data_IF_021742530091
#
_entry.id   IF_021742530091
#
_cell.length_a   1.000
_cell.length_b   1.000
_cell.length_c   1.000
_cell.angle_alpha   90.00
_cell.angle_beta   90.00
_cell.angle_gamma   90.00
#
_symmetry.space_group_name_H-M   'P 1'
#
loop_
_entity.id
_entity.type
_entity.pdbx_description
1 polymer ?
#
# COMPACT_ATOMS: atom_id res chain seq x y z
N UNK A 1 -11.92 -2.39 -14.37
CA UNK A 1 -10.64 -3.09 -14.31
C UNK A 1 -10.53 -3.08 -12.63
N UNK A 2 -10.71 -4.23 -11.95
CA UNK A 2 -9.73 -4.32 -10.65
C UNK A 2 -8.37 -3.92 -10.43
N UNK A 3 -8.00 -3.63 -9.36
CA UNK A 3 -7.09 -3.80 -8.68
C UNK A 3 -5.76 -4.70 -9.02
N UNK A 4 -6.13 -5.67 -8.63
CA UNK A 4 -5.63 -6.66 -8.26
C UNK A 4 -5.55 -7.16 -10.35
N UNK A 5 -6.33 -7.39 -11.00
CA UNK A 5 -6.19 -7.51 -12.70
C UNK A 5 -5.03 -6.26 -13.35
N UNK A 6 -5.12 -4.76 -12.49
CA UNK A 6 -4.43 -3.78 -13.51
C UNK A 6 -2.82 -4.47 -13.03
N UNK A 7 -2.77 -4.79 -11.90
CA UNK A 7 -1.27 -5.66 -11.94
C UNK A 7 -1.03 -6.09 -12.43
N UNK A 8 -2.16 -7.73 -12.74
CA UNK A 8 -1.74 -8.75 -13.58
C UNK A 8 -1.50 -8.34 -15.02
N UNK A 9 -2.47 -7.26 -15.27
CA UNK A 9 -1.94 -7.03 -16.74
C UNK A 9 -0.64 -6.15 -17.03
N UNK A 10 -0.12 -5.06 -16.01
CA UNK A 10 0.83 -4.59 -15.79
C UNK A 10 1.90 -5.30 -15.44
N UNK A 11 2.10 -6.37 -15.05
CA UNK A 11 3.30 -7.22 -14.87
C UNK A 11 3.49 -8.78 -15.88
N UNK A 12 2.77 -8.38 -16.81
CA UNK A 12 2.73 -9.76 -17.84
C UNK A 12 3.95 -9.33 -18.58
N UNK A 13 4.56 -10.61 -18.83
CA UNK A 13 6.21 -10.37 -19.31
C UNK A 13 5.45 -10.54 -20.85
N UNK A 14 6.78 -9.74 -21.76
CA UNK A 14 6.87 -9.29 -23.33
C UNK A 14 6.59 -10.89 -23.97
N UNK A 15 6.68 -11.12 -24.68
CA UNK A 15 7.06 -11.99 -26.39
C UNK A 15 8.12 -12.96 -25.51
N UNK A 16 9.12 -12.76 -25.19
CA UNK A 16 10.38 -13.01 -24.79
C UNK A 16 10.14 -13.31 -23.34
N UNK A 17 9.34 -13.24 -22.57
CA UNK A 17 9.16 -13.77 -21.34
C UNK A 17 9.98 -12.88 -20.25
N UNK A 18 10.46 -11.67 -20.75
CA UNK A 18 11.26 -10.52 -19.71
C UNK A 18 10.03 -9.51 -19.47
N UNK A 19 10.25 -9.35 -17.91
CA UNK A 19 9.15 -8.61 -17.68
C UNK A 19 9.75 -6.92 -17.85
N UNK A 20 9.41 -6.08 -17.38
CA UNK A 20 9.71 -4.31 -17.31
C UNK A 20 10.94 -4.37 -16.38
N UNK A 21 11.97 -3.70 -16.88
CA UNK A 21 13.02 -3.52 -16.15
C UNK A 21 13.14 -2.05 -15.28
N UNK A 22 12.12 -1.23 -15.86
CA UNK A 22 11.95 0.27 -14.78
C UNK A 22 10.71 0.79 -14.30
N UNK A 23 10.12 0.52 -13.36
CA UNK A 23 8.98 0.53 -12.84
C UNK A 23 8.99 1.99 -12.04
N UNK A 24 7.50 2.84 -11.79
CA UNK A 24 6.89 4.02 -11.28
C UNK A 24 5.92 3.56 -11.32
N UNK A 25 6.22 3.83 -9.31
CA UNK A 25 4.67 3.90 -8.40
C UNK A 25 4.94 5.39 -8.13
N UNK A 26 3.50 5.60 -8.57
CA UNK A 26 2.78 7.09 -8.44
C UNK A 26 1.60 7.94 -7.82
N UNK A 27 1.93 8.06 -6.68
CA UNK A 27 0.45 8.40 -6.01
C UNK A 27 0.55 8.21 -4.49
N UNK A 28 -0.32 8.74 -3.53
CA UNK A 28 -0.45 8.71 -2.32
C UNK A 28 -0.95 7.89 -1.36
N UNK A 29 -1.21 6.28 -1.89
CA UNK A 29 -2.22 5.67 -1.56
C UNK A 29 -1.54 4.49 -1.01
N UNK A 30 -1.33 4.32 0.43
CA UNK A 30 -0.41 3.19 0.97
C UNK A 30 -0.24 2.20 0.63
N UNK A 31 -1.57 1.75 1.03
CA UNK A 31 -2.38 0.23 0.67
C UNK A 31 -1.63 0.02 -1.10
N UNK A 32 -2.12 0.25 -1.85
CA UNK A 32 -1.66 0.65 -3.48
C UNK A 32 -0.11 0.33 -3.42
N UNK A 33 0.19 1.06 -2.91
CA UNK A 33 1.72 1.50 -3.28
C UNK A 33 2.57 -0.09 -2.77
N UNK A 34 2.06 -0.29 -1.40
CA UNK A 34 2.36 -1.73 -0.59
C UNK A 34 2.21 -2.71 -1.77
N UNK A 35 0.84 -2.85 -2.09
CA UNK A 35 0.47 -4.10 -3.17
C UNK A 35 1.03 -4.07 -4.46
N UNK A 36 1.52 -3.13 -4.83
CA UNK A 36 2.32 -3.02 -6.48
C UNK A 36 3.40 -3.48 -6.45
N UNK A 37 3.95 -2.55 -5.09
CA UNK A 37 5.73 -3.36 -4.58
C UNK A 37 5.82 -4.56 -4.47
N UNK A 38 5.01 -4.90 -3.88
CA UNK A 38 5.08 -6.86 -3.10
C UNK A 38 4.76 -7.54 -4.46
N UNK A 39 3.73 -7.10 -5.38
CA UNK A 39 3.48 -7.74 -6.58
C UNK A 39 4.65 -7.81 -7.61
N UNK A 40 5.48 -6.47 -7.80
CA UNK A 40 6.92 -6.85 -8.39
C UNK A 40 7.77 -7.27 -8.14
N UNK A 41 7.97 -7.58 -6.76
CA UNK A 41 9.30 -8.19 -6.06
C UNK A 41 8.72 -9.38 -6.38
N UNK A 42 7.49 -9.93 -6.02
CA UNK A 42 7.14 -11.53 -6.17
C UNK A 42 7.66 -11.32 -7.71
N UNK A 43 7.00 -10.64 -8.60
CA UNK A 43 7.74 -11.59 -10.16
C UNK A 43 9.45 -11.58 -10.28
N UNK A 44 9.96 -10.29 -9.97
CA UNK A 44 11.42 -9.65 -9.55
C UNK A 44 11.61 -11.46 -9.45
N UNK A 45 11.36 -11.49 -8.29
CA UNK A 45 11.86 -13.39 -7.73
C UNK A 45 12.09 -14.12 -8.46
N UNK A 46 10.29 -14.78 -8.92
CA UNK A 46 10.62 -15.52 -10.18
C UNK A 46 11.36 -15.36 -11.75
N UNK A 47 11.52 -14.07 -11.78
CA UNK A 47 12.45 -13.79 -13.10
C UNK A 47 14.21 -14.19 -12.01
N UNK A 48 14.42 -13.94 -11.40
CA UNK A 48 16.01 -14.90 -10.51
C UNK A 48 16.61 -13.47 -10.43
N UNK A 49 15.63 -12.12 -10.01
CA UNK A 49 16.38 -10.88 -8.89
C UNK A 49 16.05 -11.41 -7.67
N UNK A 50 17.27 -11.95 -7.28
CA UNK A 50 17.77 -12.08 -5.88
C UNK A 50 17.93 -11.52 -4.94
N UNK A 51 18.55 -10.50 -5.30
CA UNK A 51 19.40 -9.28 -4.55
C UNK A 51 18.33 -8.27 -4.53
N UNK A 52 18.32 -7.66 -3.46
CA UNK A 52 17.46 -6.40 -3.32
C UNK A 52 18.18 -5.45 -2.30
N UNK A 53 18.58 -4.12 -2.75
CA UNK A 53 18.94 -2.96 -2.39
C UNK A 53 17.71 -2.18 -2.34
N UNK A 54 17.91 -1.00 -1.46
CA UNK A 54 16.53 -0.08 -1.05
C UNK A 54 16.90 1.47 -0.51
N UNK A 55 16.62 2.35 -1.22
CA UNK A 55 17.25 3.64 -0.92
C UNK A 55 15.93 4.09 -0.87
N UNK A 56 15.81 5.39 0.25
CA UNK A 56 15.05 6.71 0.79
C UNK A 56 15.85 8.11 0.06
N UNK A 57 15.30 8.64 -0.34
CA UNK A 57 16.01 9.85 -0.50
C UNK A 57 15.33 11.34 -0.85
N UNK A 58 15.57 12.53 0.07
CA UNK A 58 14.58 13.53 0.95
C UNK A 58 15.78 15.03 0.28
N UNK A 59 14.96 15.77 -0.43
CA UNK A 59 15.78 17.23 -0.33
C UNK A 59 16.67 16.76 -1.01
N UNK A 60 18.01 17.57 -0.88
CA UNK A 60 19.58 17.66 -0.91
C UNK A 60 20.32 15.99 -0.25
N UNK A 61 19.89 14.95 -0.69
CA UNK A 61 20.31 13.58 -0.38
C UNK A 61 21.40 13.02 -1.31
N UNK A 62 22.73 12.53 0.17
CA UNK A 62 24.10 11.89 -1.33
C UNK A 62 23.11 10.58 -2.25
N UNK A 63 23.18 11.16 -3.24
CA UNK A 63 22.90 9.84 -4.33
C UNK A 63 24.08 9.01 -4.49
N UNK A 64 25.08 8.30 -3.80
CA UNK A 64 26.51 7.94 -4.10
C UNK A 64 26.17 6.45 -3.73
N UNK A 65 25.57 6.31 -2.82
CA UNK A 65 25.05 4.77 -2.94
C UNK A 65 24.01 4.11 -3.76
N UNK A 66 23.38 4.83 -4.07
CA UNK A 66 22.25 4.71 -5.77
C UNK A 66 23.44 4.31 -6.68
N UNK A 67 24.31 5.47 -7.10
CA UNK A 67 25.62 5.04 -8.48
C UNK A 67 26.26 4.22 -8.07
N UNK A 68 26.85 3.70 -6.81
CA UNK A 68 27.51 2.26 -6.62
C UNK A 68 26.57 1.30 -7.23
N UNK A 69 25.37 0.80 -6.67
CA UNK A 69 24.28 0.20 -6.85
C UNK A 69 23.84 -0.10 -8.28
N UNK A 70 23.60 1.14 -9.02
CA UNK A 70 23.57 0.80 -10.70
C UNK A 70 25.33 0.95 -11.13
N UNK A 71 25.64 0.90 -10.93
CA UNK A 71 27.26 0.65 -11.32
C UNK A 71 28.05 -0.79 -10.69
N UNK A 72 27.42 -1.45 -9.98
CA UNK A 72 27.91 -2.34 -9.93
C UNK A 72 27.62 -3.52 -10.77
N UNK A 73 28.36 -4.66 -11.58
CA UNK A 73 28.36 -5.20 -12.36
C UNK A 73 28.66 -6.83 -11.28
N UNK A 74 27.67 -7.24 -11.48
CA UNK A 74 27.59 -8.96 -10.96
C UNK A 74 28.49 -9.94 -11.30
N UNK A 75 29.92 -10.15 -10.45
CA UNK A 75 30.91 -11.13 -11.40
C UNK A 75 30.24 -12.91 -11.37
N UNK A 76 28.89 -12.84 -11.04
CA UNK A 76 28.55 -13.79 -11.46
C UNK A 76 26.76 -14.16 -11.84
N UNK A 77 26.62 -12.67 -12.21
CA UNK A 77 25.30 -12.91 -13.14
C UNK A 77 24.07 -13.33 -12.36
N UNK A 78 24.03 -12.31 -10.84
CA UNK A 78 23.42 -12.22 -9.76
C UNK A 78 22.48 -10.98 -10.58
N UNK A 79 20.83 -11.21 -10.78
CA UNK A 79 20.20 -10.07 -10.58
C UNK A 79 19.82 -8.89 -9.90
N UNK A 80 19.63 -7.81 -9.52
CA UNK A 80 19.36 -7.13 -8.38
C UNK A 80 17.88 -5.98 -8.48
N UNK A 81 17.69 -5.97 -7.53
CA UNK A 81 16.26 -5.23 -7.76
C UNK A 81 16.57 -4.23 -6.65
N UNK A 82 16.35 -3.25 -7.42
CA UNK A 82 16.98 -1.48 -6.76
C UNK A 82 15.69 -1.14 -6.44
N UNK A 83 15.53 -0.50 -5.96
CA UNK A 83 13.77 0.08 -4.76
C UNK A 83 14.48 1.65 -4.28
N UNK A 84 13.64 2.98 -5.01
CA UNK A 84 14.38 3.78 -4.90
C UNK A 84 12.88 4.71 -4.79
N UNK A 85 12.61 5.19 -3.28
CA UNK A 85 11.70 5.64 -2.82
C UNK A 85 12.10 7.35 -2.50
N UNK A 86 11.10 8.19 -3.12
CA UNK A 86 11.11 9.57 -3.30
C UNK A 86 9.78 10.03 -2.20
N UNK A 87 10.08 10.21 -0.74
CA UNK A 87 8.38 10.77 -0.57
C UNK A 87 7.43 11.86 -0.70
N UNK A 88 8.64 12.72 -1.57
CA UNK A 88 7.88 13.65 -1.96
C UNK A 88 9.29 14.19 -3.17
N UNK A 89 8.11 14.78 -4.32
CA UNK A 89 8.70 15.26 -5.46
C UNK A 89 9.92 16.35 -5.20
N UNK A 90 10.61 17.06 -4.12
CA UNK A 90 11.42 17.19 -3.68
C UNK A 90 13.19 16.65 -3.49
N UNK A 91 13.00 16.00 -4.50
CA UNK A 91 14.62 15.14 -5.00
C UNK A 91 15.98 15.99 -4.74
N UNK A 92 15.38 17.53 -4.58
CA UNK A 92 17.07 18.18 -4.55
C UNK A 92 17.98 18.42 -5.95
N UNK A 93 18.86 19.04 -5.93
CA UNK A 93 19.61 19.63 -6.80
C UNK A 93 20.40 18.00 -7.62
N UNK A 94 20.19 17.35 -7.33
CA UNK A 94 21.39 16.06 -7.25
C UNK A 94 20.11 14.95 -8.37
N UNK A 95 19.44 15.15 -7.71
CA UNK A 95 18.23 14.31 -7.97
C UNK A 95 17.36 14.23 -9.39
N UNK A 96 17.40 15.13 -10.22
CA UNK A 96 17.57 14.66 -11.37
C UNK A 96 18.19 13.74 -12.41
N UNK A 97 19.53 14.38 -12.23
CA UNK A 97 20.94 13.50 -12.36
C UNK A 97 21.17 12.15 -12.22
N UNK A 98 20.30 11.80 -10.47
CA UNK A 98 20.20 10.46 -10.29
C UNK A 98 19.13 9.78 -10.71
N UNK A 99 17.92 10.26 -11.19
CA UNK A 99 16.56 9.56 -12.13
C UNK A 99 17.49 9.75 -12.98
N UNK A 100 17.88 9.93 -13.94
CA UNK A 100 18.75 9.91 -15.35
C UNK A 100 19.63 8.84 -15.40
N UNK A 101 20.33 8.81 -13.91
CA UNK A 101 21.14 7.73 -14.07
C UNK A 101 20.10 6.26 -14.22
N UNK A 102 19.24 6.42 -13.37
CA UNK A 102 18.28 5.11 -13.13
C UNK A 102 17.99 4.54 -14.20
N UNK A 103 17.56 5.34 -15.06
CA UNK A 103 16.55 5.31 -16.39
C UNK A 103 18.26 4.64 -17.37
N UNK A 104 19.09 5.17 -17.43
CA UNK A 104 20.65 4.84 -18.10
C UNK A 104 20.70 3.06 -17.77
N UNK A 105 20.72 2.77 -16.53
CA UNK A 105 21.41 1.52 -15.57
C UNK A 105 19.68 0.60 -15.39
N UNK A 106 19.05 1.01 -15.67
CA UNK A 106 17.56 0.25 -16.11
C UNK A 106 18.37 -0.86 -17.05
N UNK A 107 18.42 -2.46 -16.59
CA UNK A 107 19.21 -3.39 -17.96
C UNK A 107 18.77 -4.54 -17.21
N UNK A 108 18.99 -5.70 -17.63
CA UNK A 108 18.53 -7.32 -17.76
C UNK A 108 19.24 -7.56 -16.67
N UNK A 109 20.11 -7.02 -15.79
CA UNK A 109 20.98 -7.57 -14.65
C UNK A 109 20.27 -6.88 -13.66
N UNK A 110 19.39 -5.39 -13.59
CA UNK A 110 18.79 -4.53 -12.95
C UNK A 110 17.75 -4.37 -13.07
N UNK A 111 16.64 -4.53 -12.12
CA UNK A 111 15.29 -3.97 -12.16
C UNK A 111 15.19 -2.91 -11.19
N UNK A 112 14.68 -1.88 -11.58
CA UNK A 112 14.84 -0.70 -11.37
C UNK A 112 13.23 -0.13 -10.45
N UNK A 113 12.82 -0.08 -9.27
CA UNK A 113 11.12 0.62 -9.14
C UNK A 113 11.16 1.58 -8.22
N UNK A 114 11.10 2.67 -9.14
CA UNK A 114 11.35 4.21 -8.17
C UNK A 114 9.42 4.30 -7.59
N UNK A 115 9.36 4.74 -6.62
CA UNK A 115 7.81 5.26 -5.87
C UNK A 115 8.31 6.65 -5.27
N UNK A 116 7.36 7.27 -5.67
CA UNK A 116 6.78 8.93 -5.40
C UNK A 116 5.23 9.06 -4.87
N UNK A 117 5.63 8.94 -3.56
CA UNK A 117 4.49 9.56 -2.81
C UNK A 117 3.60 10.38 -2.77
N UNK A 118 4.47 11.49 -2.11
CA UNK A 118 3.47 12.72 -2.47
C UNK A 118 4.46 14.09 -3.66
N UNK A 119 3.69 14.50 -4.28
CA UNK A 119 3.74 15.24 -5.35
C UNK A 119 2.59 16.20 -5.61
N UNK A 120 3.17 17.53 -6.58
CA UNK A 120 1.93 18.42 -6.82
C UNK A 120 2.09 18.57 -8.34
N UNK A 121 1.32 19.74 -9.23
CA UNK A 121 1.39 19.51 -10.81
C UNK A 121 2.52 20.12 -11.08
N UNK A 122 3.38 20.94 -10.14
CA UNK A 122 4.45 21.45 -10.46
C UNK A 122 6.15 20.33 -10.92
N UNK A 123 5.67 19.39 -10.14
CA UNK A 123 6.48 18.09 -10.22
C UNK A 123 6.32 17.70 -11.54
N UNK A 124 4.85 17.44 -12.09
CA UNK A 124 4.60 16.88 -13.73
C UNK A 124 5.31 18.04 -14.72
N UNK A 125 6.15 19.20 -14.12
CA UNK A 125 6.28 20.00 -15.62
C UNK A 125 7.93 19.65 -15.77
N UNK A 126 8.59 18.77 -14.34
CA UNK A 126 9.82 18.71 -14.74
C UNK A 126 10.16 17.64 -15.56
N UNK A 127 11.73 18.14 -16.13
CA UNK A 127 12.13 17.06 -17.48
C UNK A 127 12.44 15.81 -16.51
N UNK A 128 12.62 15.36 -15.22
CA UNK A 128 12.99 14.33 -14.72
C UNK A 128 12.52 13.34 -14.76
N UNK A 129 11.14 14.29 -14.25
CA UNK A 129 9.38 13.04 -13.98
C UNK A 129 9.06 13.34 -15.53
N UNK A 130 9.26 13.96 -16.66
CA UNK A 130 8.35 13.38 -17.82
C UNK A 130 9.18 12.65 -18.21
N UNK A 131 11.19 12.45 -18.36
CA UNK A 131 11.60 11.06 -18.55
C UNK A 131 11.51 10.02 -17.83
N UNK A 132 11.59 9.86 -16.74
CA UNK A 132 10.75 9.10 -15.91
C UNK A 132 9.54 8.15 -16.12
N UNK A 133 8.50 9.12 -16.28
CA UNK A 133 7.21 8.90 -16.76
C UNK A 133 7.28 8.01 -18.32
N UNK A 134 8.33 8.63 -19.40
CA UNK A 134 8.45 7.29 -20.69
C UNK A 134 8.94 6.79 -20.48
N UNK A 135 9.75 6.55 -20.15
CA UNK A 135 11.29 5.06 -19.82
C UNK A 135 10.12 4.06 -19.06
N UNK A 136 9.57 4.39 -17.60
CA UNK A 136 9.08 3.15 -16.83
C UNK A 136 7.79 2.90 -17.22
N UNK A 137 7.56 1.90 -16.85
CA UNK A 137 6.31 1.33 -16.56
C UNK A 137 5.23 1.98 -15.32
N UNK A 138 4.47 2.67 -15.32
CA UNK A 138 3.83 3.50 -14.11
C UNK A 138 2.52 2.50 -13.87
N UNK A 139 2.42 2.75 -12.70
CA UNK A 139 1.67 2.54 -12.06
C UNK A 139 1.20 3.44 -11.26
N UNK A 140 0.07 3.82 -11.29
CA UNK A 140 -0.82 4.89 -10.63
C UNK A 140 -1.46 4.23 -8.93
N UNK A 141 -0.96 5.02 -7.73
CA UNK A 141 -1.33 4.50 -6.43
C UNK A 141 -2.07 5.78 -5.89
N UNK A 142 -2.78 5.91 -6.85
CA UNK A 142 -3.76 7.49 -6.15
C UNK A 142 -4.97 6.79 -5.30
N UNK A 143 -5.34 7.73 -4.49
CA UNK A 143 -6.40 8.05 -3.37
C UNK A 143 -7.84 7.50 -4.19
N UNK A 144 -8.40 6.88 -3.72
CA UNK A 144 -9.81 6.24 -4.42
C UNK A 144 -10.67 7.23 -3.69
N UNK A 145 -11.39 7.83 -4.88
CA UNK A 145 -12.30 8.67 -4.28
C UNK A 145 -13.46 8.41 -3.72
N UNK A 146 -14.09 9.26 -2.76
CA UNK A 146 -15.05 8.52 -1.51
C UNK A 146 -16.59 7.66 -2.23
N UNK A 147 -16.60 8.12 -3.34
CA UNK A 147 -18.36 7.66 -4.12
C UNK A 147 -17.29 6.30 -4.73
N UNK A 148 -16.07 6.10 -5.29
CA UNK A 148 -16.01 4.99 -5.78
C UNK A 148 -14.96 3.66 -4.47
N UNK A 149 -15.26 4.24 -3.08
CA UNK A 149 -15.05 3.29 -2.30
C UNK A 149 -15.45 1.99 -2.16
N UNK A 150 -16.96 2.13 -2.10
CA UNK A 150 -17.77 1.20 -1.73
C UNK A 150 -17.65 0.06 -2.80
N UNK A 151 -17.67 0.46 -4.02
CA UNK A 151 -17.62 -0.70 -5.21
C UNK A 151 -16.28 -1.07 -5.43
N UNK A 152 -15.37 -0.46 -4.60
CA UNK A 152 -13.76 -1.55 -4.16
C UNK A 152 -13.89 -2.07 -3.62
N UNK A 153 -14.48 -1.94 -2.58
CA UNK A 153 -14.83 -2.66 -0.96
C UNK A 153 -15.46 -4.26 -1.55
N UNK A 154 -16.80 -3.51 -2.51
CA UNK A 154 -17.31 -5.24 -2.75
C UNK A 154 -16.30 -5.92 -4.12
N UNK A 155 -15.63 -5.24 -5.22
CA UNK A 155 -14.53 -5.73 -5.89
C UNK A 155 -13.57 -6.47 -4.83
N UNK A 156 -13.00 -5.91 -3.98
CA UNK A 156 -12.31 -6.23 -3.25
C UNK A 156 -12.29 -8.04 -2.51
N UNK A 157 -13.75 -7.76 -1.40
CA UNK A 157 -14.00 -8.55 -0.76
C UNK A 157 -14.11 -9.96 -1.93
N UNK A 158 -14.75 -9.76 -2.97
CA UNK A 158 -14.80 -10.74 -3.83
C UNK A 158 -13.56 -11.80 -4.01
N UNK A 159 -12.61 -10.83 -4.62
CA UNK A 159 -11.14 -11.17 -5.14
C UNK A 159 -10.49 -11.51 -4.05
N UNK A 160 -10.08 -11.32 -2.61
CA UNK A 160 -9.60 -11.75 -1.50
C UNK A 160 -10.59 -12.86 -1.13
N UNK A 161 -11.41 -12.98 -0.23
CA UNK A 161 -12.47 -13.79 0.02
C UNK A 161 -13.49 -14.19 -0.57
N UNK A 162 -13.46 -14.54 -2.13
CA UNK A 162 -14.77 -15.11 -2.65
C UNK A 162 -16.01 -14.55 -1.98
N UNK A 163 -16.06 -13.74 -1.40
CA UNK A 163 -17.48 -13.02 -0.73
C UNK A 163 -18.06 -11.90 -0.90
N UNK A 164 -19.41 -12.13 -1.45
CA UNK A 164 -20.51 -10.70 -1.85
C UNK A 164 -20.85 -10.02 -1.11
N UNK A 165 -20.19 -8.70 -0.90
CA UNK A 165 -20.69 -7.86 0.22
C UNK A 165 -22.37 -6.83 -0.50
N UNK A 166 -23.26 -6.82 0.08
CA UNK A 166 -24.11 -5.93 -0.55
C UNK A 166 -23.58 -4.60 -0.50
N UNK A 167 -24.45 -3.68 -1.44
CA UNK A 167 -23.77 -1.74 -1.35
C UNK A 167 -23.98 -1.86 0.04
N UNK A 168 -25.00 -1.58 0.70
CA UNK A 168 -25.33 -1.56 2.04
C UNK A 168 -23.88 -1.97 3.08
N UNK A 169 -23.76 -2.66 2.78
CA UNK A 169 -22.50 -3.61 3.55
C UNK A 169 -21.47 -2.68 3.60
N UNK A 170 -21.27 -2.69 1.91
CA UNK A 170 -19.89 -1.58 1.83
C UNK A 170 -20.10 -0.40 1.85
N UNK A 171 -21.40 0.30 2.03
CA UNK A 171 -21.38 1.69 2.44
C UNK A 171 -20.85 1.84 3.96
N UNK A 172 -21.68 0.73 4.56
CA UNK A 172 -21.22 0.86 6.40
C UNK A 172 -19.86 0.95 6.53
N UNK A 173 -19.00 -0.18 5.77
CA UNK A 173 -17.71 -0.26 6.05
C UNK A 173 -16.88 1.06 5.57
N UNK A 174 -17.31 1.31 4.41
CA UNK A 174 -16.15 2.96 3.75
C UNK A 174 -16.89 4.07 4.68
N UNK A 175 -17.88 4.38 5.30
CA UNK A 175 -18.20 5.18 6.51
C UNK A 175 -16.97 5.14 7.98
N UNK A 176 -17.11 3.64 8.16
CA UNK A 176 -16.55 3.25 9.04
C UNK A 176 -15.08 3.47 9.54
N UNK A 177 -14.23 2.92 7.81
CA UNK A 177 -12.87 3.71 7.57
C UNK A 177 -12.54 4.44 7.09
N UNK A 178 -13.70 5.73 6.94
CA UNK A 178 -13.02 7.07 6.63
C UNK A 178 -12.20 7.45 5.17
N UNK A 179 -12.25 6.12 4.45
CA UNK A 179 -11.18 6.49 3.27
C UNK A 179 -10.08 5.73 3.64
N UNK A 180 -9.32 4.97 4.70
CA UNK A 180 -8.34 4.68 4.64
C UNK A 180 -8.30 3.39 4.61
N UNK A 181 -7.81 3.17 3.16
CA UNK A 181 -7.63 1.92 3.08
C UNK A 181 -7.21 0.53 3.38
N UNK A 182 -5.90 0.61 3.93
CA UNK A 182 -5.51 0.10 4.28
C UNK A 182 -6.50 -0.82 6.15
N UNK A 183 -7.38 0.31 6.45
CA UNK A 183 -7.85 0.12 7.72
C UNK A 183 -9.30 -0.96 6.57
N UNK A 184 -9.66 -0.30 5.54
CA UNK A 184 -10.65 -1.07 4.79
C UNK A 184 -9.92 -2.60 4.33
N UNK A 185 -9.26 -2.79 3.97
CA UNK A 185 -8.55 -3.91 3.68
C UNK A 185 -8.31 -4.63 5.10
N UNK A 186 -8.24 -4.69 6.25
CA UNK A 186 -8.24 -4.70 7.37
C UNK A 186 -9.64 -5.60 7.63
N UNK A 187 -10.70 -4.98 7.56
CA UNK A 187 -12.36 -4.68 8.13
C UNK A 187 -12.70 -5.85 7.13
N UNK A 188 -12.26 -5.53 6.02
CA UNK A 188 -12.94 -7.09 4.78
C UNK A 188 -12.24 -8.15 4.64
N UNK A 189 -10.94 -8.16 5.89
CA UNK A 189 -10.26 -9.73 6.41
C UNK A 189 -10.79 -10.12 7.54
N UNK A 190 -11.05 -9.02 8.19
CA UNK A 190 -11.93 -9.70 9.88
C UNK A 190 -13.19 -9.89 9.16
N UNK A 191 -13.88 -9.96 8.25
CA UNK A 191 -15.23 -10.26 8.33
C UNK A 191 -15.45 -11.12 7.36
N UNK A 192 -14.02 -11.89 6.55
CA UNK A 192 -14.15 -13.36 5.95
C UNK A 192 -13.43 -14.24 7.01
N UNK A 193 -12.95 -13.81 8.39
CA UNK A 193 -12.79 -14.56 9.40
C UNK A 193 -14.19 -15.04 10.67
N UNK A 194 -14.98 -14.14 10.25
CA UNK A 194 -15.84 -13.77 11.57
C UNK A 194 -17.09 -14.36 10.70
N UNK A 195 -17.92 -13.97 9.58
CA UNK A 195 -18.89 -14.38 8.61
C UNK A 195 -18.53 -15.31 8.02
N UNK A 196 -19.26 -16.35 8.14
CA UNK A 196 -19.11 -18.33 7.18
C UNK A 196 -20.15 -17.68 6.41
N UNK A 197 -20.26 -17.13 5.52
CA UNK A 197 -21.47 -16.88 4.52
C UNK A 197 -20.69 -16.53 3.30
N UNK A 198 -21.52 -16.89 2.27
CA UNK A 198 -20.74 -16.06 0.66
C UNK A 198 -21.51 -14.91 0.27
N UNK A 199 -22.40 -14.42 1.31
CA UNK A 199 -23.06 -13.25 0.57
C UNK A 199 -23.19 -12.21 2.45
N UNK A 200 -22.57 -11.55 2.34
CA UNK A 200 -22.59 -10.22 3.45
C UNK A 200 -23.38 -9.36 3.62
N UNK A 201 -24.60 -9.26 4.12
CA UNK A 201 -25.79 -7.81 4.38
C UNK A 201 -24.67 -7.00 5.32
N UNK A 202 -25.69 -5.81 5.74
CA UNK A 202 -25.22 -4.72 6.73
C UNK A 202 -25.50 -5.25 8.04
N UNK A 203 -26.27 -5.85 8.57
CA UNK A 203 -26.44 -7.01 9.87
C UNK A 203 -25.20 -7.78 10.43
N UNK A 204 -24.99 -8.64 9.13
CA UNK A 204 -23.27 -9.46 9.35
C UNK A 204 -22.37 -8.11 9.59
N UNK A 205 -22.41 -7.18 8.68
CA UNK A 205 -20.80 -6.36 8.83
C UNK A 205 -21.16 -5.23 9.87
N UNK A 206 -22.30 -5.18 10.72
CA UNK A 206 -22.70 -4.66 11.90
C UNK A 206 -22.23 -5.34 13.08
N UNK A 207 -22.09 -6.47 12.93
CA UNK A 207 -22.15 -7.26 14.14
C UNK A 207 -20.81 -7.57 14.35
N UNK A 208 -19.83 -7.80 13.04
CA UNK A 208 -18.14 -7.97 13.06
C UNK A 208 -18.06 -6.32 13.40
N UNK A 209 -17.91 -5.44 12.86
CA UNK A 209 -17.72 -4.07 13.11
C UNK A 209 -17.96 -3.91 14.80
N UNK A 210 -19.23 -4.18 15.01
CA UNK A 210 -19.30 -3.67 16.27
C UNK A 210 -18.67 -5.00 17.47
N UNK A 211 -18.14 -5.89 17.07
CA UNK A 211 -17.08 -6.73 17.80
C UNK A 211 -15.86 -6.16 18.06
N UNK A 212 -15.32 -5.12 17.70
CA UNK A 212 -13.75 -4.65 17.93
C UNK A 212 -14.41 -2.99 18.68
N UNK A 213 -15.41 -2.44 18.45
CA UNK A 213 -16.19 -1.26 19.39
C UNK A 213 -16.41 -1.32 20.61
N UNK A 214 -16.41 -2.62 20.85
CA UNK A 214 -16.52 -3.70 22.06
C UNK A 214 -15.88 -2.64 23.00
N UNK A 215 -14.81 -2.34 22.95
CA UNK A 215 -13.65 -2.16 23.93
C UNK A 215 -12.82 -0.59 23.11
N UNK A 216 -13.39 0.25 22.64
CA UNK A 216 -13.31 1.58 22.51
C UNK A 216 -13.11 2.68 23.68
N UNK A 217 -12.46 3.81 23.99
CA UNK A 217 -12.75 4.86 24.87
C UNK A 217 -13.82 5.29 25.55
N UNK A 218 -15.14 5.52 23.89
CA UNK A 218 -15.94 5.79 24.32
C UNK A 218 -16.92 4.91 25.50
N UNK A 219 -16.80 3.60 24.59
CA UNK A 219 -17.57 2.28 26.01
C UNK A 219 -16.80 2.16 26.94
N UNK A 220 -15.39 2.19 27.18
CA UNK A 220 -15.12 2.52 28.63
C UNK A 220 -15.62 3.58 29.33
N UNK A 221 -15.64 5.15 28.96
CA UNK A 221 -16.20 5.80 29.42
C UNK A 221 -17.76 6.16 29.76
N UNK A 222 -18.34 5.23 28.52
CA UNK A 222 -20.07 5.08 29.07
C UNK A 222 -20.28 4.33 30.19
N UNK A 223 -19.62 3.05 30.14
CA UNK A 223 -19.58 1.93 31.54
C UNK A 223 -19.20 2.45 32.31
N UNK A 224 -18.15 3.57 32.57
CA UNK A 224 -17.79 4.51 33.64
C UNK A 224 -18.98 4.84 34.35
N UNK A 225 -19.41 5.45 33.27
CA UNK A 225 -20.67 6.91 33.83
C UNK A 225 -22.11 6.19 34.43
N UNK A 226 -22.17 4.77 33.87
CA UNK A 226 -23.25 4.10 33.76
C UNK A 226 -23.20 3.08 35.20
N UNK A 227 -22.06 3.22 35.57
CA UNK A 227 -21.63 2.57 36.88
C UNK A 227 -21.07 0.62 36.65
N UNK A 228 -20.95 0.64 35.55
CA UNK A 228 -21.02 -0.88 35.43
C UNK A 228 -19.36 -1.58 35.21
N UNK A 229 -19.11 -1.97 36.67
CA UNK A 229 -17.84 -2.19 37.28
C UNK A 229 -17.88 -3.57 36.34
N UNK A 230 -18.46 -4.67 36.20
CA UNK A 230 -18.26 -5.84 35.68
C UNK A 230 -17.90 -5.41 33.90
N UNK A 231 -18.46 -4.09 33.14
CA UNK A 231 -18.56 -3.92 32.06
C UNK A 231 -16.88 -3.29 32.17
N UNK A 232 -16.60 -2.38 32.68
CA UNK A 232 -15.42 -1.41 32.77
C UNK A 232 -13.83 -2.90 33.01
N UNK A 233 -13.92 -3.72 33.94
CA UNK A 233 -13.47 -4.43 34.13
C UNK A 233 -13.37 -5.27 32.80
N UNK A 234 -14.09 -5.90 32.19
CA UNK A 234 -14.11 -6.36 30.71
C UNK A 234 -13.09 -5.54 29.74
N UNK A 235 -13.35 -4.73 29.81
CA UNK A 235 -13.32 -3.42 28.94
C UNK A 235 -11.36 -3.55 28.98
N UNK A 236 -11.05 -3.25 30.21
CA UNK A 236 -9.86 -2.66 30.50
C UNK A 236 -8.83 -3.84 30.37
N UNK A 237 -9.50 -4.95 30.50
CA UNK A 237 -8.87 -6.37 30.64
C UNK A 237 -8.49 -6.40 28.96
N UNK A 238 -9.39 -6.17 28.24
CA UNK A 238 -9.21 -6.83 26.52
C UNK A 238 -8.26 -5.44 26.21
N UNK A 239 -8.11 -4.07 26.58
CA UNK A 239 -6.92 -2.77 26.25
C UNK A 239 -6.05 -3.21 26.68
N UNK A 240 -5.70 -3.73 27.81
CA UNK A 240 -4.61 -4.47 28.59
C UNK A 240 -4.01 -5.42 26.98
N UNK A 241 -4.63 -6.76 26.32
CA UNK A 241 -4.24 -7.39 25.60
C UNK A 241 -4.07 -6.93 24.57
N UNK A 242 -4.26 -5.72 24.15
CA UNK A 242 -3.42 -5.05 22.72
C UNK A 242 -2.83 -3.83 23.30
N UNK A 243 -1.84 -4.44 24.44
CA UNK A 243 -0.51 -3.75 24.91
C UNK A 243 -1.31 -1.73 23.94
N UNK A 244 -2.15 -1.53 24.95
CA UNK A 244 -2.41 0.04 24.69
C UNK A 244 -2.17 0.69 26.33
N UNK A 245 -1.02 1.95 25.98
CA UNK A 245 -0.61 1.99 27.04
C UNK A 245 -1.99 2.59 27.81
N UNK A 246 -2.02 2.70 29.17
CA UNK A 246 -3.32 3.21 29.45
C UNK A 246 -3.05 4.86 30.29
N UNK A 247 -2.08 5.26 29.89
CA UNK A 247 -2.05 6.56 30.37
C UNK A 247 -2.31 7.60 28.98
N UNK A 248 -2.71 7.02 27.89
CA UNK A 248 -2.83 7.71 27.06
C UNK A 248 -4.64 8.22 26.67
N UNK A 249 -5.55 7.21 27.94
CA UNK A 249 -6.58 7.82 28.26
C UNK A 249 -7.35 8.50 29.03
N UNK A 250 -5.74 9.37 29.91
CA UNK A 250 -6.17 10.53 30.85
C UNK A 250 -6.08 12.12 30.80
N UNK A 251 -5.79 11.77 29.77
CA UNK A 251 -5.55 13.62 28.74
C UNK A 251 -6.19 14.27 27.31
#
# INVERSE_FOLDING_TARGET
MSWSSLLAQKLRPDENGNLPRLWFLLGSEPLLAIEAQDAIRAAAFKAGYSERKSFVFEGNADYSPLYEALGDQSLFGEKNLIEVVFPRATIGKNGPAAVEAIIEHADEDKMVVVSLFDYDWTATKKDWFNHLMKAAVCIRTDPIDRNALPRWIMERAKEKNGQTLTPDAANLIAERTEGNLLATSQEIQKLALLVNKPEIDVSDALDAVSDVSRFDQESLFLAMLEGDARQVSKIIDSLQGENVQIPSFLW
#
